data_IF_740027495566
#
_entry.id   IF_740027495566
#
_cell.length_a   1.000
_cell.length_b   1.000
_cell.length_c   1.000
_cell.angle_alpha   90.00
_cell.angle_beta   90.00
_cell.angle_gamma   90.00
#
_symmetry.space_group_name_H-M   'P 1'
#
loop_
_entity.id
_entity.type
_entity.pdbx_description
1 polymer ?
#
# COMPACT_ATOMS: atom_id res chain seq x y z
N UNK A 1 -4.78 -5.56 -12.98
CA UNK A 1 -3.22 -4.85 -12.29
C UNK A 1 -3.15 -3.33 -13.20
N UNK A 2 -3.43 -2.76 -14.39
CA UNK A 2 -3.30 -1.51 -14.59
C UNK A 2 -4.29 -0.44 -13.78
N UNK A 3 -5.85 -0.79 -13.31
CA UNK A 3 -6.52 -0.13 -11.96
C UNK A 3 -5.88 -0.22 -10.69
N UNK A 4 -5.10 -1.36 -10.25
CA UNK A 4 -4.38 -1.66 -8.89
C UNK A 4 -3.44 -1.00 -8.68
N UNK A 5 -2.46 -0.24 -9.86
CA UNK A 5 -1.53 0.29 -10.10
C UNK A 5 -1.71 1.78 -9.53
N UNK A 6 -3.15 2.17 -10.05
CA UNK A 6 -3.60 3.56 -10.14
C UNK A 6 -3.89 3.73 -9.13
N UNK A 7 -4.57 3.07 -8.10
CA UNK A 7 -5.11 3.08 -6.78
C UNK A 7 -3.87 3.46 -5.81
N UNK A 8 -2.95 2.36 -5.75
CA UNK A 8 -1.41 2.18 -5.38
C UNK A 8 -0.90 3.81 -5.05
N UNK A 9 -0.61 4.64 -6.35
CA UNK A 9 -0.38 5.56 -6.68
C UNK A 9 -0.96 6.72 -6.60
N UNK A 10 -1.80 6.54 -6.01
CA UNK A 10 -3.15 7.84 -6.01
C UNK A 10 -2.69 7.83 -4.03
N UNK A 11 -2.84 6.39 -3.79
CA UNK A 11 -2.78 6.23 -1.89
C UNK A 11 -1.12 6.59 -1.44
N UNK A 12 -0.85 6.22 -2.85
CA UNK A 12 0.95 6.60 -2.22
C UNK A 12 1.25 8.59 -1.78
N UNK A 13 0.40 9.31 -3.25
CA UNK A 13 0.44 10.58 -2.96
C UNK A 13 -0.06 11.36 -1.57
N UNK A 14 -1.43 10.64 -1.39
CA UNK A 14 -2.11 10.80 0.40
C UNK A 14 -1.77 10.56 1.14
N UNK A 15 -0.89 9.50 0.87
CA UNK A 15 0.00 9.04 2.75
C UNK A 15 1.25 10.18 2.45
N UNK A 16 2.26 10.50 1.83
CA UNK A 16 2.88 11.59 1.79
C UNK A 16 2.41 13.11 1.95
N UNK A 17 0.93 13.35 1.50
CA UNK A 17 0.42 14.57 1.66
C UNK A 17 0.16 14.56 3.00
N UNK A 18 -0.52 13.29 3.68
CA UNK A 18 -0.88 12.96 5.18
C UNK A 18 0.46 13.08 5.99
N UNK A 19 1.21 12.78 5.75
CA UNK A 19 2.75 13.02 6.33
C UNK A 19 3.22 14.44 6.77
N UNK A 20 3.26 15.42 5.68
CA UNK A 20 3.70 16.62 5.21
C UNK A 20 2.85 17.25 6.48
N UNK A 21 1.55 16.84 6.29
CA UNK A 21 0.38 17.87 7.22
C UNK A 21 0.90 17.60 8.25
N UNK A 22 0.35 16.01 8.96
CA UNK A 22 0.26 15.48 9.83
C UNK A 22 1.34 15.05 10.85
N UNK A 23 2.30 14.76 10.32
CA UNK A 23 3.60 14.26 10.46
C UNK A 23 3.24 12.66 10.31
N UNK A 24 4.40 11.67 9.91
CA UNK A 24 4.47 10.39 9.50
C UNK A 24 4.09 9.55 10.57
N UNK A 25 4.22 10.00 11.82
CA UNK A 25 3.83 9.06 12.99
C UNK A 25 2.44 9.02 13.39
N UNK A 26 1.53 9.99 12.65
CA UNK A 26 0.25 10.52 13.14
C UNK A 26 -0.48 9.36 12.41
N UNK A 27 -1.38 9.06 14.09
CA UNK A 27 -2.66 7.83 13.44
C UNK A 27 -2.83 7.88 12.18
N UNK A 28 -3.15 8.63 11.22
CA UNK A 28 -4.20 9.08 9.98
C UNK A 28 -2.91 8.83 9.03
N UNK A 29 -1.53 9.05 9.11
CA UNK A 29 -0.98 8.89 8.37
C UNK A 29 -0.31 7.23 8.31
N UNK A 30 -0.35 6.74 9.31
CA UNK A 30 0.36 5.19 9.84
C UNK A 30 -0.95 4.37 9.56
N UNK A 31 -2.20 4.37 9.33
CA UNK A 31 -3.11 3.76 9.21
C UNK A 31 -3.10 3.79 7.52
N UNK A 32 -2.91 5.06 6.65
CA UNK A 32 -2.94 5.03 5.16
C UNK A 32 -1.63 3.95 5.05
N UNK A 33 -0.75 3.99 5.43
CA UNK A 33 0.52 3.37 5.81
C UNK A 33 0.34 1.81 5.21
N UNK A 34 -0.63 0.96 6.38
CA UNK A 34 -1.04 0.00 6.38
C UNK A 34 -2.02 -0.41 4.94
N UNK A 35 -2.73 1.14 4.64
CA UNK A 35 -3.96 0.72 3.43
C UNK A 35 -2.74 0.21 2.22
N UNK A 36 -1.89 0.70 2.34
CA UNK A 36 -0.97 0.86 0.89
C UNK A 36 0.08 -0.60 1.12
N UNK A 37 0.21 -0.88 2.02
CA UNK A 37 0.99 -2.14 2.35
C UNK A 37 -0.14 -3.07 1.99
N UNK A 38 -1.22 -3.20 2.09
CA UNK A 38 -2.39 -4.00 1.66
C UNK A 38 -2.11 -4.50 0.35
N UNK A 39 -2.48 -2.91 -0.40
CA UNK A 39 -2.43 -3.07 -1.85
C UNK A 39 -1.02 -3.14 -2.47
N UNK A 40 -0.05 -3.41 -1.92
CA UNK A 40 1.38 -3.78 -2.67
C UNK A 40 1.63 -5.20 -2.23
N UNK A 41 0.74 -5.61 -1.18
CA UNK A 41 0.95 -7.24 -0.88
C UNK A 41 -0.07 -7.99 -1.74
N UNK A 42 -1.02 -7.40 -2.30
CA UNK A 42 -2.14 -7.96 -3.46
C UNK A 42 -1.36 -8.07 -4.88
N UNK A 43 -0.88 -7.06 -5.24
CA UNK A 43 0.18 -6.48 -6.21
C UNK A 43 1.21 -7.83 -6.65
N UNK A 44 1.92 -8.25 -5.31
CA UNK A 44 2.76 -9.50 -5.13
C UNK A 44 1.87 -10.74 -5.43
N UNK A 45 1.53 -10.74 -4.64
CA UNK A 45 0.00 -11.87 -5.04
C UNK A 45 -0.11 -12.11 -6.06
N UNK A 46 -0.68 -11.42 -6.98
CA UNK A 46 -0.93 -11.37 -8.22
C UNK A 46 0.18 -11.78 -9.39
N UNK A 47 1.12 -11.28 -8.78
CA UNK A 47 2.63 -11.88 -9.90
C UNK A 47 3.24 -12.89 -9.58
N UNK A 48 3.18 -13.60 -8.08
CA UNK A 48 3.96 -14.50 -8.13
C UNK A 48 2.53 -15.95 -8.34
N UNK A 49 2.48 -17.10 -9.42
CA UNK A 49 1.29 -18.04 -8.83
C UNK A 49 1.64 -18.75 -8.07
N UNK A 50 1.51 -18.71 -6.60
CA UNK A 50 1.19 -19.66 -5.47
C UNK A 50 2.16 -20.84 -5.66
N UNK A 51 4.17 -20.50 -5.94
CA UNK A 51 4.63 -21.45 -5.18
C UNK A 51 4.65 -21.66 -3.72
N UNK A 52 3.74 -22.85 -3.50
CA UNK A 52 3.93 -23.49 -2.18
C UNK A 52 4.29 -23.18 -0.77
N UNK A 53 3.72 -23.42 -0.07
CA UNK A 53 3.82 -23.62 1.66
C UNK A 53 5.19 -23.85 1.94
N UNK A 54 5.41 -22.83 2.85
CA UNK A 54 6.72 -23.27 3.72
C UNK A 54 6.26 -22.96 5.34
N UNK A 55 6.07 -24.10 5.94
CA UNK A 55 5.71 -24.81 7.47
C UNK A 55 6.01 -23.68 8.43
#
# INVERSE_FOLDING_TARGET
MEALFEKIEILRKELITTGLIYGFTAPKTLHKSQELDELLNLLKNEKEPNDFEYV
#
